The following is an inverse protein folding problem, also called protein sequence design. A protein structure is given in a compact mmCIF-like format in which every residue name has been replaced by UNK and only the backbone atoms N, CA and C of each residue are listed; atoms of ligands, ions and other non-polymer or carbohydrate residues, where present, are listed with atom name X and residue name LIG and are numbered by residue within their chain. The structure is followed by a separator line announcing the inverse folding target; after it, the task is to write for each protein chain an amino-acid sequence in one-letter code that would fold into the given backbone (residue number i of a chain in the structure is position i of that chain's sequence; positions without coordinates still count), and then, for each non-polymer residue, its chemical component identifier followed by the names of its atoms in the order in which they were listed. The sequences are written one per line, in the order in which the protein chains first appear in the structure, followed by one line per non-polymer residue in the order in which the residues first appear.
data_IF_235381705280
#
_entry.id   IF_235381705280
#
_cell.length_a   1.000
_cell.length_b   1.000
_cell.length_c   1.000
_cell.angle_alpha   90.00
_cell.angle_beta   90.00
_cell.angle_gamma   90.00
#
_symmetry.space_group_name_H-M   'P 1'
#
loop_
_entity.id
_entity.type
_entity.pdbx_description
1 polymer ?
#
# COMPACT_ATOMS: atom_id res chain seq x y z
N UNK A 1 -1.20 157.06 -17.47
CA UNK A 1 -1.73 156.43 -18.64
C UNK A 1 -1.32 155.34 -18.86
N UNK A 2 -2.39 154.38 -18.48
CA UNK A 2 -2.69 152.78 -19.27
C UNK A 2 -2.02 152.54 -20.47
N UNK A 3 -1.78 151.29 -20.48
CA UNK A 3 -2.63 150.21 -20.85
C UNK A 3 -2.19 148.97 -20.45
N UNK A 4 -4.09 148.07 -20.27
CA UNK A 4 -4.16 146.77 -20.48
C UNK A 4 -2.73 145.90 -20.40
N UNK A 5 -2.83 144.75 -19.46
CA UNK A 5 -3.61 143.67 -18.83
C UNK A 5 -3.78 142.68 -19.56
N UNK A 6 -3.23 141.41 -20.04
CA UNK A 6 -4.07 140.37 -20.22
C UNK A 6 -2.33 139.19 -19.67
N UNK A 7 -3.69 138.96 -18.51
CA UNK A 7 -2.45 137.59 -17.93
C UNK A 7 -2.53 136.14 -18.60
N UNK A 8 -1.04 135.39 -18.54
CA UNK A 8 -1.41 133.99 -18.42
C UNK A 8 -1.37 133.01 -17.15
N UNK A 9 -2.13 132.00 -16.22
CA UNK A 9 -2.18 131.69 -15.53
C UNK A 9 -1.15 130.86 -15.10
N UNK A 10 -0.44 130.76 -13.73
CA UNK A 10 0.18 130.23 -12.60
C UNK A 10 -0.52 128.60 -12.48
N UNK A 11 -0.75 127.71 -13.22
CA UNK A 11 -1.03 126.11 -12.88
C UNK A 11 0.05 125.33 -12.89
N UNK A 12 1.40 125.53 -13.12
CA UNK A 12 2.56 124.79 -12.76
C UNK A 12 2.74 124.29 -11.15
N UNK A 13 2.42 124.84 -10.02
CA UNK A 13 2.89 124.59 -8.61
C UNK A 13 1.90 123.38 -8.11
N UNK A 14 1.07 123.40 -8.39
CA UNK A 14 0.17 122.70 -7.81
C UNK A 14 0.12 120.49 -8.19
N UNK A 15 0.02 120.76 -9.50
CA UNK A 15 0.13 119.18 -10.04
C UNK A 15 1.01 118.88 -9.45
N UNK A 16 2.75 119.34 -10.02
CA UNK A 16 4.03 119.09 -8.99
C UNK A 16 4.21 118.35 -7.46
N UNK A 17 3.12 119.14 -6.64
CA UNK A 17 3.36 118.49 -5.17
C UNK A 17 2.28 117.48 -5.17
N UNK A 18 1.39 117.47 -5.68
CA UNK A 18 0.15 116.58 -5.86
C UNK A 18 0.60 114.94 -6.55
N UNK A 19 1.24 115.40 -7.37
CA UNK A 19 2.05 113.83 -8.31
C UNK A 19 3.71 113.64 -7.52
N UNK A 20 4.45 114.50 -6.70
CA UNK A 20 5.54 114.00 -5.74
C UNK A 20 4.94 112.90 -4.08
N UNK A 21 3.86 113.78 -3.74
CA UNK A 21 2.98 113.23 -2.89
C UNK A 21 2.45 111.90 -2.98
N UNK A 22 1.97 111.66 -3.99
CA UNK A 22 1.08 110.06 -5.22
C UNK A 22 2.55 109.71 -5.52
N UNK A 23 3.52 109.98 -5.88
CA UNK A 23 4.49 109.66 -5.99
C UNK A 23 5.23 108.35 -4.59
N UNK A 24 5.35 109.47 -3.91
CA UNK A 24 5.68 109.43 -2.24
C UNK A 24 5.15 107.89 -1.75
N UNK A 25 3.56 107.70 -2.10
CA UNK A 25 2.44 106.75 -1.69
C UNK A 25 2.54 105.64 -1.94
N UNK A 26 3.06 105.77 -3.55
CA UNK A 26 3.12 104.13 -4.52
C UNK A 26 4.85 104.10 -4.06
N UNK A 27 5.54 104.51 -3.48
CA UNK A 27 7.10 104.54 -2.80
C UNK A 27 6.65 103.72 -1.56
N UNK A 28 6.23 104.37 -0.62
CA UNK A 28 5.94 103.63 0.70
C UNK A 28 4.46 101.92 0.44
N UNK A 29 4.04 102.18 -0.63
CA UNK A 29 3.27 100.73 -0.50
C UNK A 29 3.96 100.08 -1.61
N UNK A 30 5.01 100.44 -2.43
CA UNK A 30 5.79 99.43 -2.61
C UNK A 30 7.08 98.81 -1.84
N UNK A 31 7.25 99.77 -0.64
CA UNK A 31 8.18 98.94 0.14
C UNK A 31 7.26 98.40 1.23
N UNK A 32 6.12 98.71 1.70
CA UNK A 32 5.84 97.76 2.23
C UNK A 32 5.07 96.25 1.63
N UNK A 33 4.99 96.44 0.97
CA UNK A 33 4.81 95.49 -0.28
C UNK A 33 5.96 94.80 -0.61
N UNK A 34 7.05 95.32 -0.47
CA UNK A 34 8.09 94.50 -0.19
C UNK A 34 8.61 93.59 1.09
N UNK A 35 8.28 94.71 2.25
CA UNK A 35 8.56 94.11 3.23
C UNK A 35 7.53 92.73 3.54
N UNK A 36 6.53 92.70 3.61
CA UNK A 36 5.43 91.77 3.42
C UNK A 36 6.03 90.93 2.60
N UNK A 37 6.34 90.47 1.14
CA UNK A 37 6.77 89.53 0.30
C UNK A 37 7.92 89.04 0.88
N UNK A 38 8.79 89.46 1.66
CA UNK A 38 10.12 89.25 2.61
C UNK A 38 9.67 88.38 3.67
N UNK A 39 8.63 89.12 4.54
CA UNK A 39 8.43 88.26 5.65
C UNK A 39 7.53 86.60 5.12
N UNK A 40 7.12 86.94 4.04
CA UNK A 40 6.60 85.73 3.65
C UNK A 40 7.10 84.65 2.77
N UNK A 41 8.34 85.05 1.96
CA UNK A 41 9.37 84.21 1.87
C UNK A 41 9.96 83.89 2.64
N UNK A 42 10.51 84.24 3.84
CA UNK A 42 10.84 83.90 5.13
C UNK A 42 10.39 83.07 5.52
N UNK A 43 9.01 83.01 5.82
CA UNK A 43 7.72 82.13 6.54
C UNK A 43 8.04 80.70 5.36
N UNK A 44 7.57 81.05 4.28
CA UNK A 44 7.60 79.49 3.14
C UNK A 44 9.34 79.36 3.26
N UNK A 45 10.04 79.54 3.79
CA UNK A 45 11.50 79.49 3.50
C UNK A 45 11.37 78.34 4.74
N UNK A 46 11.22 78.65 5.68
CA UNK A 46 11.13 78.21 7.36
C UNK A 46 10.21 77.01 7.30
N UNK A 47 9.17 76.99 6.94
CA UNK A 47 8.07 75.69 6.42
C UNK A 47 8.91 74.92 5.42
N UNK A 48 9.31 75.22 4.57
CA UNK A 48 10.23 74.20 3.53
C UNK A 48 11.29 73.40 4.30
N UNK A 49 12.17 74.17 5.19
CA UNK A 49 13.14 73.81 6.03
C UNK A 49 12.65 72.74 7.05
N UNK A 50 11.04 73.04 7.91
CA UNK A 50 10.35 72.28 8.80
C UNK A 50 9.93 71.11 8.10
N UNK A 51 9.23 71.31 7.02
CA UNK A 51 9.05 69.92 6.30
C UNK A 51 10.02 69.37 5.57
N UNK A 52 11.78 69.62 5.36
CA UNK A 52 12.63 68.43 5.06
C UNK A 52 12.91 68.13 6.50
N UNK A 53 13.38 68.79 7.38
CA UNK A 53 13.58 68.28 8.82
C UNK A 53 12.53 66.98 9.25
N UNK A 54 11.20 67.22 9.15
CA UNK A 54 10.13 65.98 9.60
C UNK A 54 10.37 64.99 8.56
N UNK A 55 10.52 65.17 7.10
CA UNK A 55 10.89 63.94 5.92
C UNK A 55 11.93 63.36 6.29
N UNK A 56 13.42 64.02 6.85
CA UNK A 56 13.85 63.30 6.95
C UNK A 56 14.02 62.23 7.47
N UNK A 57 13.48 62.95 9.37
CA UNK A 57 13.00 62.03 10.45
C UNK A 57 12.05 61.19 10.53
N UNK A 58 11.13 60.91 9.21
CA UNK A 58 10.21 60.15 9.03
C UNK A 58 10.90 59.18 8.12
N UNK A 59 11.84 59.35 7.62
CA UNK A 59 13.40 58.56 6.25
C UNK A 59 13.53 57.80 7.65
N UNK A 60 14.37 58.29 8.34
CA UNK A 60 15.29 57.70 9.46
C UNK A 60 14.34 56.62 10.16
N UNK A 61 13.00 57.01 10.80
CA UNK A 61 11.76 56.40 11.65
C UNK A 61 11.82 55.06 10.33
N UNK A 62 11.66 55.24 9.21
CA UNK A 62 11.41 53.49 8.20
C UNK A 62 12.56 53.17 8.25
N UNK A 63 13.93 53.52 8.34
CA UNK A 63 15.03 52.61 8.34
C UNK A 63 15.15 52.16 9.00
N UNK A 64 14.96 52.50 10.31
CA UNK A 64 14.89 51.67 11.45
C UNK A 64 14.02 50.53 11.91
N UNK A 65 12.82 50.66 10.87
CA UNK A 65 11.53 49.99 11.36
C UNK A 65 12.12 48.82 9.84
N UNK A 66 12.64 49.37 8.76
CA UNK A 66 13.15 48.31 8.50
C UNK A 66 14.05 47.15 9.10
N UNK A 67 15.05 47.79 9.58
CA UNK A 67 16.30 46.90 10.16
C UNK A 67 15.78 45.98 11.13
N UNK A 68 14.74 46.65 12.09
CA UNK A 68 13.84 45.58 12.83
C UNK A 68 13.30 44.24 12.78
N UNK A 69 12.41 44.49 11.25
CA UNK A 69 11.86 43.59 10.61
C UNK A 69 12.60 42.84 9.97
N UNK A 70 13.75 43.44 9.45
CA UNK A 70 14.86 41.89 9.20
C UNK A 70 15.39 41.54 10.10
N UNK A 71 15.91 42.30 11.47
CA UNK A 71 15.78 41.31 12.37
C UNK A 71 15.21 40.02 12.76
N UNK A 72 14.00 40.53 13.23
CA UNK A 72 12.69 39.42 13.76
C UNK A 72 12.61 38.14 12.32
N UNK A 73 12.50 38.72 10.65
CA UNK A 73 12.60 37.43 10.04
C UNK A 73 14.08 36.74 10.20
N UNK A 74 15.26 37.01 10.87
CA UNK A 74 16.32 36.13 10.77
C UNK A 74 16.47 35.28 11.81
N UNK A 75 15.79 36.24 13.03
CA UNK A 75 15.30 35.42 14.10
C UNK A 75 14.46 34.21 13.92
N UNK A 76 13.07 34.22 13.00
CA UNK A 76 11.87 32.90 12.96
C UNK A 76 12.43 32.07 12.18
N UNK A 77 13.43 32.95 11.10
CA UNK A 77 14.17 31.78 9.95
C UNK A 77 15.65 30.79 10.71
N UNK A 78 16.19 31.68 12.10
CA UNK A 78 17.00 31.01 12.77
C UNK A 78 16.55 29.94 13.85
N UNK A 79 14.97 30.26 14.31
CA UNK A 79 14.19 29.20 14.91
C UNK A 79 13.57 28.02 14.55
N UNK A 80 12.93 28.30 13.12
CA UNK A 80 12.42 27.10 11.98
C UNK A 80 13.71 26.30 11.71
N UNK A 81 14.78 26.73 11.19
CA UNK A 81 16.20 26.19 11.18
C UNK A 81 16.18 25.19 12.48
N UNK A 82 16.34 25.48 13.73
CA UNK A 82 16.32 24.58 14.72
C UNK A 82 15.37 24.19 14.74
N UNK A 83 13.79 23.57 14.96
CA UNK A 83 13.02 23.36 15.19
C UNK A 83 12.97 21.84 13.50
N UNK A 84 13.85 22.38 12.92
CA UNK A 84 13.60 21.56 11.58
C UNK A 84 15.07 20.88 11.62
N UNK A 85 16.22 20.68 12.37
CA UNK A 85 17.21 20.17 12.63
C UNK A 85 17.03 19.07 14.17
N UNK A 86 16.12 19.65 14.97
CA UNK A 86 15.69 19.08 16.03
C UNK A 86 14.24 17.90 15.64
N UNK A 87 13.72 18.18 14.84
CA UNK A 87 12.87 16.94 13.89
C UNK A 87 13.79 16.10 13.40
N UNK A 88 14.47 16.59 12.52
CA UNK A 88 15.34 15.22 12.19
C UNK A 88 16.30 14.67 12.88
N UNK A 89 16.63 14.97 13.84
CA UNK A 89 17.65 14.38 14.68
C UNK A 89 16.53 13.58 15.75
N UNK A 90 15.42 13.55 16.25
CA UNK A 90 14.41 12.61 16.70
C UNK A 90 13.91 11.91 15.75
N UNK A 91 13.48 12.17 14.56
CA UNK A 91 13.79 10.81 13.09
C UNK A 91 15.30 9.89 12.87
N UNK A 92 15.67 10.40 13.32
CA UNK A 92 17.32 9.69 13.16
C UNK A 92 17.39 8.88 14.29
N UNK A 93 17.34 9.20 15.37
CA UNK A 93 16.84 8.61 16.86
C UNK A 93 15.91 7.41 16.75
N UNK A 94 14.64 7.53 16.68
CA UNK A 94 13.74 6.84 16.16
C UNK A 94 13.79 5.73 15.40
N UNK A 95 14.88 5.98 14.14
CA UNK A 95 15.02 5.32 13.16
C UNK A 95 16.51 4.33 13.39
N UNK A 96 17.30 4.68 14.32
CA UNK A 96 18.17 3.74 15.17
C UNK A 96 18.07 2.79 16.21
N UNK A 97 16.80 3.59 16.95
CA UNK A 97 15.89 2.71 17.80
C UNK A 97 15.22 1.94 17.12
N UNK A 98 14.63 1.47 16.20
CA UNK A 98 13.95 0.68 15.31
C UNK A 98 14.71 0.14 14.81
N UNK A 99 16.12 0.26 13.98
CA UNK A 99 16.77 -0.60 13.83
C UNK A 99 17.71 -1.50 15.11
N UNK A 100 17.68 -1.00 15.70
CA UNK A 100 18.55 -2.10 17.16
C UNK A 100 17.89 -2.86 17.98
N UNK A 101 16.03 -2.39 17.22
CA UNK A 101 14.86 -3.15 18.28
C UNK A 101 14.89 -4.49 17.12
N UNK A 102 14.54 -4.21 15.80
CA UNK A 102 14.71 -5.36 14.71
C UNK A 102 16.20 -6.07 15.02
N UNK A 103 17.31 -5.34 15.28
CA UNK A 103 18.51 -6.61 14.98
C UNK A 103 18.19 -7.53 17.06
N UNK A 104 18.07 -6.77 17.87
CA UNK A 104 17.45 -7.53 19.00
C UNK A 104 16.39 -8.69 18.78
N UNK A 105 15.76 -8.14 18.36
CA UNK A 105 14.32 -9.17 17.93
C UNK A 105 15.12 -10.50 16.96
N UNK A 106 15.62 -10.19 16.00
CA UNK A 106 16.13 -11.42 15.21
C UNK A 106 17.10 -12.35 16.43
N UNK A 107 18.06 -11.57 16.83
CA UNK A 107 19.15 -12.29 18.05
C UNK A 107 18.08 -12.80 19.21
N UNK A 108 17.20 -12.59 19.16
CA UNK A 108 16.05 -13.40 20.22
C UNK A 108 15.78 -14.70 19.57
N UNK A 109 15.37 -14.49 18.39
CA UNK A 109 14.64 -15.14 17.59
C UNK A 109 15.81 -16.40 17.19
N UNK A 110 16.87 -16.09 17.02
CA UNK A 110 17.85 -16.60 17.13
C UNK A 110 18.43 -17.86 18.16
N UNK A 111 18.08 -17.34 19.30
CA UNK A 111 18.28 -17.92 20.47
C UNK A 111 17.38 -18.92 20.74
N UNK A 112 16.03 -18.55 21.19
CA UNK A 112 15.49 -18.90 20.70
C UNK A 112 15.32 -20.55 19.45
N UNK A 113 15.86 -20.38 18.70
CA UNK A 113 16.13 -21.43 17.57
C UNK A 113 16.90 -22.41 17.73
N UNK A 114 18.00 -21.88 18.11
CA UNK A 114 19.16 -22.40 19.23
C UNK A 114 18.85 -23.36 20.43
N UNK A 115 17.84 -22.83 21.28
CA UNK A 115 17.52 -23.21 22.31
C UNK A 115 16.61 -24.21 22.04
N UNK A 116 15.50 -24.49 21.05
CA UNK A 116 14.68 -25.20 20.46
C UNK A 116 15.67 -26.55 20.16
N UNK A 117 16.90 -26.29 19.39
CA UNK A 117 17.50 -26.74 18.61
C UNK A 117 18.33 -27.93 19.94
N UNK A 118 19.14 -27.03 20.69
CA UNK A 118 19.61 -27.87 22.16
C UNK A 118 18.27 -28.80 22.73
N UNK A 119 17.19 -28.59 22.62
CA UNK A 119 16.10 -29.62 23.51
C UNK A 119 15.77 -30.12 22.98
N UNK A 120 15.91 -30.39 21.33
CA UNK A 120 15.75 -31.41 20.66
C UNK A 120 16.98 -31.94 20.56
N UNK A 121 18.66 -32.06 20.50
CA UNK A 121 19.87 -32.72 20.80
C UNK A 121 19.83 -33.34 22.25
N UNK A 122 18.89 -33.17 23.23
CA UNK A 122 18.93 -33.15 24.73
C UNK A 122 17.71 -34.54 24.92
N UNK A 123 16.92 -34.59 23.97
CA UNK A 123 15.65 -35.08 24.09
C UNK A 123 16.57 -36.43 22.87
N UNK A 124 17.19 -36.10 22.02
CA UNK A 124 17.70 -36.98 21.59
C UNK A 124 18.87 -37.80 22.11
N UNK A 125 19.31 -37.32 22.97
CA UNK A 125 20.30 -38.03 23.76
C UNK A 125 19.54 -38.56 24.54
N UNK A 126 18.28 -38.37 25.28
CA UNK A 126 17.78 -39.02 26.18
C UNK A 126 16.89 -40.18 25.79
N UNK A 127 16.79 -40.67 24.96
CA UNK A 127 16.48 -41.63 24.33
C UNK A 127 17.22 -43.08 24.19
N UNK A 128 17.06 -43.73 25.33
CA UNK A 128 16.98 -45.16 25.03
C UNK A 128 17.58 -46.00 23.98
N UNK A 129 18.58 -46.62 23.59
CA UNK A 129 18.40 -47.21 22.02
C UNK A 129 17.71 -48.58 22.41
N UNK A 130 16.46 -48.67 22.25
CA UNK A 130 14.93 -49.26 21.98
C UNK A 130 13.94 -49.33 21.69
N UNK A 131 13.12 -48.17 21.00
CA UNK A 131 11.66 -47.99 20.93
C UNK A 131 11.96 -47.88 19.22
N UNK A 132 12.96 -48.21 17.96
CA UNK A 132 12.86 -47.97 16.82
C UNK A 132 11.36 -48.21 15.64
N UNK A 133 10.46 -47.70 16.46
CA UNK A 133 8.94 -48.50 15.74
C UNK A 133 8.13 -47.21 15.69
N UNK A 134 8.73 -45.78 16.73
CA UNK A 134 7.71 -44.77 16.30
C UNK A 134 8.72 -43.89 15.86
N UNK A 135 8.14 -43.37 14.15
CA UNK A 135 8.28 -42.66 13.51
C UNK A 135 9.39 -41.33 14.28
N UNK A 136 9.95 -40.06 13.48
CA UNK A 136 10.78 -39.02 14.15
C UNK A 136 9.17 -38.39 14.71
N UNK A 137 9.19 -37.98 15.92
CA UNK A 137 8.21 -37.24 16.63
C UNK A 137 8.06 -35.78 15.89
N UNK A 138 6.83 -35.68 15.40
CA UNK A 138 6.08 -34.56 14.60
C UNK A 138 6.44 -33.18 15.83
N UNK A 139 6.79 -32.06 14.87
CA UNK A 139 6.48 -30.71 15.44
C UNK A 139 5.50 -30.72 15.86
N UNK A 140 5.15 -29.80 16.80
CA UNK A 140 4.10 -29.86 18.25
C UNK A 140 2.77 -29.30 17.38
N UNK A 141 2.99 -28.56 16.23
CA UNK A 141 1.88 -27.73 15.73
C UNK A 141 1.51 -28.67 14.57
N UNK A 142 2.14 -29.47 13.88
CA UNK A 142 2.02 -30.88 12.65
C UNK A 142 1.19 -31.82 13.81
N UNK A 143 2.05 -32.10 15.11
CA UNK A 143 1.18 -33.28 15.94
C UNK A 143 -0.19 -32.95 16.56
N UNK A 144 -0.54 -31.62 16.12
CA UNK A 144 -2.04 -30.80 16.58
C UNK A 144 -3.08 -31.24 15.70
N UNK A 145 -2.53 -31.22 14.27
CA UNK A 145 -3.16 -31.60 12.80
C UNK A 145 -3.29 -33.16 12.88
N UNK A 146 -2.79 -33.80 13.21
CA UNK A 146 -2.71 -35.34 13.10
C UNK A 146 -3.12 -36.19 14.42
N UNK A 147 -3.46 -35.23 15.37
CA UNK A 147 -4.32 -35.51 16.57
C UNK A 147 -5.57 -36.60 16.15
N UNK A 148 -5.59 -37.65 16.12
CA UNK A 148 -7.21 -38.10 16.41
C UNK A 148 -8.10 -37.47 16.97
N UNK A 149 -9.62 -37.20 16.05
CA UNK A 149 -10.31 -36.98 16.67
C UNK A 149 -10.63 -37.37 18.14
N UNK A 150 -11.23 -37.05 19.19
CA UNK A 150 -11.58 -37.28 20.31
C UNK A 150 -12.73 -37.86 20.02
N UNK A 151 -12.60 -39.54 20.31
CA UNK A 151 -13.92 -40.72 20.20
C UNK A 151 -15.01 -39.87 21.46
N UNK A 152 -16.15 -39.31 21.02
CA UNK A 152 -17.74 -38.76 21.62
C UNK A 152 -17.51 -39.28 22.61
N UNK A 153 -17.02 -38.73 23.97
CA UNK A 153 -17.74 -38.90 24.89
C UNK A 153 -18.87 -38.75 25.46
N UNK A 154 -19.68 -39.77 25.84
CA UNK A 154 -21.00 -38.99 26.12
C UNK A 154 -20.70 -38.06 27.64
N UNK A 155 -20.87 -36.76 27.49
CA UNK A 155 -20.72 -35.73 28.39
C UNK A 155 -21.19 -34.36 27.60
N UNK A 156 -21.47 -33.57 28.23
CA UNK A 156 -21.62 -32.19 27.88
C UNK A 156 -20.75 -31.84 26.87
N UNK A 157 -21.12 -31.09 25.64
CA UNK A 157 -20.28 -30.52 24.66
C UNK A 157 -19.36 -29.95 24.98
N UNK A 158 -18.08 -30.18 24.88
CA UNK A 158 -16.37 -29.53 25.49
C UNK A 158 -16.91 -27.93 24.03
N UNK A 159 -16.66 -26.78 25.62
CA UNK A 159 -16.81 -25.23 25.04
C UNK A 159 -15.94 -25.00 24.43
N UNK A 160 -15.19 -25.72 23.99
CA UNK A 160 -13.86 -25.26 22.74
C UNK A 160 -13.55 -26.35 22.21
N UNK A 161 -13.51 -26.27 20.89
CA UNK A 161 -12.66 -27.51 20.37
C UNK A 161 -11.84 -26.89 19.03
N UNK A 162 -11.04 -27.57 18.61
CA UNK A 162 -10.27 -27.34 17.27
C UNK A 162 -10.46 -26.57 16.48
N UNK A 163 -11.32 -27.64 15.74
CA UNK A 163 -12.53 -27.21 14.64
C UNK A 163 -13.28 -26.18 14.72
N UNK A 164 -13.94 -25.41 15.99
CA UNK A 164 -14.92 -24.05 16.44
C UNK A 164 -13.49 -23.03 16.67
N UNK A 165 -12.28 -23.30 16.90
CA UNK A 165 -10.84 -22.38 16.73
C UNK A 165 -10.81 -21.96 15.42
N UNK A 166 -10.59 -22.73 14.89
CA UNK A 166 -10.55 -22.90 13.11
C UNK A 166 -11.30 -22.06 12.64
N UNK A 167 -12.40 -22.26 13.04
CA UNK A 167 -14.11 -21.57 12.44
C UNK A 167 -14.15 -20.06 12.94
N UNK A 168 -13.66 -19.83 13.50
CA UNK A 168 -13.66 -18.47 14.14
C UNK A 168 -12.51 -17.77 13.48
N UNK A 169 -11.13 -18.67 13.52
CA UNK A 169 -10.22 -17.82 12.49
C UNK A 169 -10.07 -17.24 11.59
N UNK A 170 -10.69 -18.01 10.80
CA UNK A 170 -11.13 -18.05 9.26
C UNK A 170 -11.90 -16.97 9.49
N UNK A 171 -13.24 -17.15 9.56
CA UNK A 171 -14.39 -15.86 9.54
C UNK A 171 -13.57 -14.88 10.00
N UNK A 172 -12.89 -14.59 10.79
CA UNK A 172 -12.15 -13.45 10.70
C UNK A 172 -11.05 -12.63 10.06
N UNK A 173 -10.25 -14.03 9.43
CA UNK A 173 -9.49 -13.87 8.17
C UNK A 173 -10.62 -13.29 6.90
N UNK A 174 -11.57 -14.16 6.68
CA UNK A 174 -12.57 -13.74 5.60
C UNK A 174 -12.78 -12.18 5.44
N UNK A 175 -13.23 -11.66 6.96
CA UNK A 175 -13.99 -10.46 6.69
C UNK A 175 -13.10 -9.05 6.99
N UNK A 176 -11.72 -9.57 8.20
CA UNK A 176 -10.80 -8.39 8.52
C UNK A 176 -9.44 -8.57 7.87
N UNK A 177 -9.08 -10.14 7.07
CA UNK A 177 -8.03 -10.49 6.65
C UNK A 177 -6.70 -10.50 7.62
N UNK A 178 -6.08 -11.61 6.93
CA UNK A 178 -5.14 -12.14 8.16
C UNK A 178 -4.30 -11.70 8.73
N UNK A 179 -3.99 -10.22 8.89
CA UNK A 179 -3.61 -9.09 9.56
C UNK A 179 -4.33 -9.38 11.37
N UNK A 180 -5.82 -9.35 10.49
CA UNK A 180 -6.79 -8.91 11.96
C UNK A 180 -6.28 -10.27 12.69
N UNK A 181 -6.15 -11.68 12.34
CA UNK A 181 -6.12 -12.74 12.72
C UNK A 181 -5.11 -12.80 14.26
N UNK A 182 -5.26 -12.87 15.53
CA UNK A 182 -4.61 -12.53 16.09
C UNK A 182 -5.38 -13.35 17.55
N UNK A 183 -4.22 -14.36 18.78
CA UNK A 183 -5.04 -15.15 19.43
C UNK A 183 -6.00 -14.60 20.10
N UNK A 184 -5.71 -13.42 20.71
CA UNK A 184 -6.95 -12.12 21.86
C UNK A 184 -8.11 -11.91 21.02
N UNK A 185 -8.17 -11.51 20.08
CA UNK A 185 -9.17 -11.44 18.92
C UNK A 185 -9.83 -12.99 18.66
N UNK A 186 -9.31 -13.83 18.27
CA UNK A 186 -10.02 -15.08 18.64
C UNK A 186 -10.70 -15.18 19.72
N UNK A 187 -10.01 -15.30 20.51
CA UNK A 187 -10.52 -15.91 22.03
C UNK A 187 -11.81 -14.39 22.25
N UNK A 188 -11.25 -13.63 21.95
CA UNK A 188 -13.03 -12.69 22.39
C UNK A 188 -14.02 -13.38 21.68
N UNK A 189 -13.71 -13.30 19.78
CA UNK A 189 -14.72 -13.84 19.59
C UNK A 189 -15.55 -15.14 19.64
N UNK A 190 -14.63 -15.92 20.30
CA UNK A 190 -15.57 -17.12 21.13
C UNK A 190 -15.62 -16.67 22.22
N UNK A 191 -15.68 -15.87 23.07
CA UNK A 191 -16.30 -15.56 24.23
C UNK A 191 -15.07 -16.23 25.42
N UNK A 192 -13.86 -16.73 25.31
CA UNK A 192 -12.40 -17.35 25.90
C UNK A 192 -11.47 -16.24 26.06
N UNK A 193 -10.74 -16.56 27.48
CA UNK A 193 -9.89 -15.99 27.39
C UNK A 193 -8.56 -16.65 27.01
N UNK A 194 -7.73 -15.47 26.71
CA UNK A 194 -6.72 -16.42 25.34
C UNK A 194 -5.42 -17.38 26.25
N UNK A 195 -5.90 -16.92 27.50
CA UNK A 195 -5.06 -18.75 28.57
C UNK A 195 -5.82 -20.29 27.73
N UNK A 196 -6.79 -19.67 27.59
CA UNK A 196 -7.90 -21.00 27.37
C UNK A 196 -7.50 -21.37 25.92
N UNK A 197 -7.42 -20.00 25.10
CA UNK A 197 -6.96 -20.90 23.45
C UNK A 197 -5.60 -21.35 23.76
N UNK A 198 -4.95 -20.98 24.56
CA UNK A 198 -3.58 -21.91 24.19
C UNK A 198 -3.19 -23.09 24.79
N UNK A 199 -4.28 -23.46 25.10
CA UNK A 199 -4.12 -25.08 26.05
C UNK A 199 -4.84 -25.98 24.57
N UNK A 200 -5.07 -25.00 23.58
CA UNK A 200 -5.32 -25.95 22.09
C UNK A 200 -4.54 -25.51 21.29
N UNK A 201 -4.14 -24.42 20.98
CA UNK A 201 -3.34 -23.94 19.93
C UNK A 201 -1.49 -23.21 20.77
N UNK A 202 -0.75 -23.54 20.91
CA UNK A 202 0.40 -23.30 21.40
C UNK A 202 1.48 -21.70 20.62
N UNK A 203 0.69 -21.55 19.51
CA UNK A 203 1.35 -20.16 18.80
C UNK A 203 0.64 -19.88 17.59
N UNK A 204 0.68 -18.65 17.17
CA UNK A 204 0.03 -18.06 16.21
C UNK A 204 0.20 -19.15 15.04
N UNK A 205 1.00 -19.67 14.80
CA UNK A 205 1.88 -20.18 13.76
C UNK A 205 1.29 -21.37 13.24
N UNK A 206 0.44 -22.26 14.73
CA UNK A 206 0.00 -23.76 15.00
C UNK A 206 -1.53 -23.22 14.82
N UNK A 207 -2.03 -22.05 15.16
CA UNK A 207 -3.14 -21.94 14.73
C UNK A 207 -3.16 -21.37 12.79
N UNK A 208 -2.23 -20.62 12.21
CA UNK A 208 -2.40 -20.37 11.04
C UNK A 208 -2.28 -22.00 9.78
N UNK A 209 -1.50 -23.19 10.84
CA UNK A 209 -1.14 -24.09 10.07
C UNK A 209 -2.92 -24.90 10.02
N UNK A 210 -3.25 -24.63 11.53
CA UNK A 210 -5.04 -25.30 12.16
C UNK A 210 -5.95 -24.87 10.79
N UNK A 211 -6.22 -23.13 10.86
CA UNK A 211 -6.72 -23.18 9.55
C UNK A 211 -6.45 -23.26 8.75
N UNK A 212 -5.05 -22.82 8.14
CA UNK A 212 -4.96 -23.28 6.35
C UNK A 212 -5.31 -24.79 5.95
N UNK A 213 -5.17 -26.01 6.89
CA UNK A 213 -5.69 -27.49 6.55
C UNK A 213 -6.97 -27.86 7.32
N UNK A 214 -7.70 -26.56 7.76
CA UNK A 214 -9.18 -26.72 7.83
C UNK A 214 -10.05 -26.12 6.97
N UNK A 215 -9.39 -25.32 6.24
CA UNK A 215 -10.05 -24.76 4.65
C UNK A 215 -9.49 -25.52 3.93
N UNK A 216 -8.77 -25.90 3.86
CA UNK A 216 -7.88 -27.25 2.53
C UNK A 216 -9.20 -28.12 2.79
N UNK A 217 -9.81 -28.95 3.77
CA UNK A 217 -10.03 -29.97 3.97
C UNK A 217 -11.50 -29.74 3.77
N UNK A 218 -12.30 -28.82 4.05
CA UNK A 218 -13.38 -28.51 3.63
C UNK A 218 -14.09 -28.18 2.20
N UNK A 219 -12.75 -27.13 1.84
CA UNK A 219 -12.82 -27.33 -0.15
C UNK A 219 -12.62 -28.05 -0.56
N UNK A 220 -12.26 -29.89 -0.36
CA UNK A 220 -12.35 -31.23 -0.61
C UNK A 220 -13.77 -31.43 -0.62
N UNK A 221 -14.28 -31.37 0.55
CA UNK A 221 -15.52 -31.93 1.14
C UNK A 221 -16.69 -31.23 0.01
N UNK A 222 -16.75 -30.07 -0.22
CA UNK A 222 -17.23 -29.27 -1.06
C UNK A 222 -17.25 -29.67 -2.71
N UNK A 223 -16.21 -29.90 -2.99
CA UNK A 223 -15.48 -30.28 -4.44
C UNK A 223 -16.59 -32.03 -4.87
N UNK A 224 -16.51 -32.70 -3.66
CA UNK A 224 -17.32 -33.87 -4.34
C UNK A 224 -18.92 -33.90 -4.38
N UNK A 225 -19.16 -32.61 -4.06
CA UNK A 225 -20.97 -32.43 -4.18
C UNK A 225 -21.12 -32.13 -5.74
N UNK A 226 -19.53 -32.23 -6.64
CA UNK A 226 -20.65 -32.51 -8.00
C UNK A 226 -20.94 -30.98 -8.29
N UNK A 227 -19.88 -30.09 -7.66
CA UNK A 227 -19.92 -28.36 -8.74
C UNK A 227 -18.60 -28.08 -9.22
N UNK A 228 -17.64 -28.92 -9.02
CA UNK A 228 -16.57 -28.82 -10.27
C UNK A 228 -16.70 -27.99 -11.57
N UNK A 229 -16.26 -27.48 -11.97
CA UNK A 229 -16.03 -26.26 -13.58
C UNK A 229 -16.43 -27.37 -14.19
N UNK A 230 -16.88 -27.54 -15.82
CA UNK A 230 -16.86 -28.71 -16.26
C UNK A 230 -15.45 -28.79 -16.99
N UNK A 231 -14.84 -30.36 -17.50
CA UNK A 231 -13.53 -30.29 -18.50
C UNK A 231 -13.07 -28.60 -19.10
N UNK A 232 -12.17 -28.90 -19.37
CA UNK A 232 -12.23 -27.51 -20.82
C UNK A 232 -11.58 -28.28 -22.00
N UNK A 233 -12.19 -29.80 -21.96
CA UNK A 233 -12.17 -30.36 -23.42
C UNK A 233 -13.39 -31.54 -23.39
N UNK A 234 -14.32 -31.49 -24.19
CA UNK A 234 -14.68 -32.73 -24.25
C UNK A 234 -14.17 -33.61 -25.09
N UNK A 235 -13.90 -34.97 -23.90
CA UNK A 235 -13.73 -36.17 -24.53
C UNK A 235 -12.33 -36.47 -24.07
N UNK A 236 -11.44 -35.32 -23.05
CA UNK A 236 -10.18 -35.84 -22.78
C UNK A 236 -9.75 -36.63 -21.92
N UNK A 237 -8.49 -37.11 -21.62
CA UNK A 237 -8.52 -38.70 -20.68
C UNK A 237 -9.04 -37.94 -19.26
N UNK A 238 -9.07 -39.39 -18.98
CA UNK A 238 -9.30 -39.43 -17.09
C UNK A 238 -8.55 -38.39 -16.22
N UNK A 239 -7.21 -38.80 -16.57
CA UNK A 239 -6.32 -37.98 -15.74
C UNK A 239 -5.99 -36.14 -15.84
N UNK A 240 -6.73 -36.13 -17.13
CA UNK A 240 -6.50 -34.32 -17.60
C UNK A 240 -7.85 -33.95 -16.63
N UNK A 241 -8.91 -34.56 -16.74
CA UNK A 241 -9.96 -34.20 -16.09
C UNK A 241 -9.91 -33.86 -14.60
N UNK A 242 -9.34 -35.32 -14.10
CA UNK A 242 -8.86 -35.15 -12.65
C UNK A 242 -8.08 -33.98 -12.35
N UNK A 243 -6.99 -33.73 -13.38
CA UNK A 243 -5.94 -32.99 -12.78
C UNK A 243 -6.52 -31.63 -12.71
N UNK A 244 -7.11 -30.90 -14.11
CA UNK A 244 -8.24 -29.89 -13.47
C UNK A 244 -8.80 -29.42 -13.00
N UNK A 245 -9.29 -30.72 -12.64
CA UNK A 245 -10.61 -30.36 -11.20
C UNK A 245 -9.99 -30.29 -9.99
N UNK A 246 -8.65 -31.04 -9.50
CA UNK A 246 -7.67 -30.67 -8.94
C UNK A 246 -6.99 -29.39 -8.73
N UNK A 247 -6.89 -28.63 -9.90
CA UNK A 247 -6.22 -27.95 -10.36
C UNK A 247 -7.54 -26.27 -9.54
N UNK A 248 -8.59 -26.35 -10.24
CA UNK A 248 -9.88 -25.79 -9.46
C UNK A 248 -10.32 -25.47 -8.40
N UNK A 249 -10.17 -26.68 -7.83
CA UNK A 249 -10.41 -26.89 -6.44
C UNK A 249 -9.47 -25.88 -5.45
N UNK A 250 -8.03 -25.52 -6.04
CA UNK A 250 -7.31 -24.58 -5.75
C UNK A 250 -7.83 -23.02 -5.49
N UNK A 251 -7.85 -23.15 -6.81
CA UNK A 251 -8.39 -21.67 -7.37
C UNK A 251 -9.35 -21.32 -6.26
N UNK A 252 -10.53 -22.16 -6.49
CA UNK A 252 -11.37 -21.64 -5.70
C UNK A 252 -11.35 -21.42 -4.26
N UNK A 253 -10.40 -22.09 -3.57
CA UNK A 253 -9.79 -21.89 -1.77
C UNK A 253 -9.42 -20.55 -2.39
N UNK A 254 -8.80 -20.15 -2.90
CA UNK A 254 -7.90 -19.07 -2.67
C UNK A 254 -8.70 -17.61 -3.18
N UNK A 255 -10.08 -17.95 -3.90
CA UNK A 255 -10.85 -17.02 -4.12
C UNK A 255 -12.09 -17.05 -2.93
N UNK A 256 -12.33 -17.87 -2.54
CA UNK A 256 -13.11 -17.79 -1.16
C UNK A 256 -12.47 -17.67 -0.34
N UNK A 257 -10.91 -17.86 0.42
CA UNK A 257 -10.24 -17.35 1.26
C UNK A 257 -9.07 -16.75 0.57
N UNK A 258 -8.74 -15.48 0.24
CA UNK A 258 -7.79 -14.70 -0.07
C UNK A 258 -6.47 -14.90 0.85
N UNK A 259 -6.86 -15.10 2.35
CA UNK A 259 -5.65 -14.64 3.62
C UNK A 259 -4.69 -16.28 3.20
N UNK A 260 -5.33 -17.15 2.16
CA UNK A 260 -4.64 -18.25 2.19
C UNK A 260 -3.48 -18.46 1.42
N UNK A 261 -3.22 -17.51 0.90
CA UNK A 261 -2.48 -17.06 -0.41
C UNK A 261 -1.27 -16.13 0.72
N UNK A 262 -1.54 -15.67 1.42
CA UNK A 262 -0.54 -14.85 2.73
C UNK A 262 0.49 -15.78 3.89
N UNK A 263 0.18 -16.63 3.79
CA UNK A 263 0.36 -18.10 5.12
C UNK A 263 1.77 -18.18 4.64
N UNK A 264 2.79 -17.78 5.98
CA UNK A 264 3.76 -18.33 5.57
C UNK A 264 3.85 -20.01 5.49
N UNK A 265 5.48 -19.85 5.05
CA UNK A 265 5.66 -21.30 4.55
C UNK A 265 5.46 -22.18 5.53
N UNK A 266 5.82 -21.89 6.77
CA UNK A 266 6.02 -22.57 8.02
C UNK A 266 4.60 -22.86 8.47
N UNK A 267 3.49 -22.47 7.80
CA UNK A 267 1.90 -22.76 8.23
C UNK A 267 1.85 -23.94 7.01
N UNK A 268 2.60 -24.29 5.98
CA UNK A 268 2.05 -25.20 4.77
C UNK A 268 2.78 -26.39 5.47
N UNK A 269 3.13 -26.64 6.68
CA UNK A 269 3.00 -27.94 7.44
C UNK A 269 2.34 -28.98 6.91
N UNK A 270 2.64 -30.23 6.63
CA UNK A 270 1.99 -31.78 5.74
C UNK A 270 0.46 -31.95 7.19
N UNK A 271 -0.36 -30.93 6.69
CA UNK A 271 -1.41 -31.82 7.65
C UNK A 271 -2.26 -32.65 7.01
N UNK A 272 -3.16 -33.19 7.52
CA UNK A 272 -4.00 -34.34 7.03
C UNK A 272 -4.59 -33.51 5.87
N UNK A 273 -5.35 -32.53 5.73
CA UNK A 273 -6.14 -32.06 4.56
C UNK A 273 -4.91 -31.80 3.45
N UNK A 274 -3.48 -31.69 3.71
CA UNK A 274 -3.09 -30.98 2.97
C UNK A 274 -2.55 -32.20 2.26
N UNK A 275 -1.76 -33.40 2.95
CA UNK A 275 -1.22 -34.50 2.36
C UNK A 275 -2.70 -35.60 1.28
N UNK A 276 -4.06 -35.49 2.05
CA UNK A 276 -5.05 -36.14 0.82
C UNK A 276 -4.80 -34.83 -0.07
N UNK A 277 -5.29 -33.96 -0.42
CA UNK A 277 -4.70 -32.72 -1.44
C UNK A 277 -3.69 -33.33 -2.26
N UNK A 278 -2.81 -33.45 -2.25
CA UNK A 278 -1.54 -33.61 -2.63
C UNK A 278 -1.43 -35.56 -3.01
N UNK A 279 -2.19 -36.61 -2.36
CA UNK A 279 -2.51 -37.67 -2.96
C UNK A 279 -3.69 -37.94 -3.87
N UNK A 280 -4.82 -36.61 -3.93
CA UNK A 280 -4.98 -36.78 -5.55
C UNK A 280 -4.86 -35.90 -6.46
N UNK A 281 -3.83 -34.98 -6.39
CA UNK A 281 -3.28 -34.77 -7.04
C UNK A 281 -2.46 -35.87 -7.80
N UNK A 282 -1.45 -36.72 -7.36
CA UNK A 282 -0.57 -38.32 -7.62
C UNK A 282 -1.60 -38.79 -8.14
N UNK A 283 -2.99 -39.69 -7.19
CA UNK A 283 -4.27 -39.74 -7.70
C UNK A 283 -4.59 -39.85 -9.07
N UNK A 284 -4.51 -38.51 -10.18
CA UNK A 284 -5.29 -38.23 -10.69
C UNK A 284 -4.15 -39.12 -11.88
N UNK A 285 -3.02 -38.67 -11.85
CA UNK A 285 -1.85 -39.57 -12.83
C UNK A 285 -1.44 -41.19 -12.50
N UNK A 286 -2.18 -42.08 -12.12
CA UNK A 286 -1.98 -43.55 -11.48
C UNK A 286 -1.92 -43.92 -12.73
N UNK A 287 -3.04 -44.23 -13.37
CA UNK A 287 -2.91 -44.41 -14.43
C UNK A 287 -2.27 -44.53 -16.01
N UNK A 288 -0.84 -43.43 -15.87
CA UNK A 288 -0.68 -43.06 -16.67
C UNK A 288 0.89 -43.56 -16.25
N UNK A 289 1.16 -43.89 -17.55
CA UNK A 289 2.68 -45.03 -17.84
C UNK A 289 3.93 -43.97 -17.34
N UNK A 290 4.01 -42.72 -16.90
CA UNK A 290 4.98 -41.62 -16.02
C UNK A 290 5.55 -42.05 -14.82
N UNK A 291 6.65 -42.27 -14.77
CA UNK A 291 7.39 -42.79 -13.81
C UNK A 291 7.13 -41.75 -12.01
N UNK A 292 7.09 -42.63 -10.77
CA UNK A 292 6.90 -41.59 -9.48
C UNK A 292 7.35 -40.11 -9.77
N UNK A 293 8.99 -40.10 -10.10
CA UNK A 293 9.35 -39.16 -10.07
C UNK A 293 8.89 -38.39 -11.11
N UNK A 294 8.03 -38.75 -12.14
CA UNK A 294 7.67 -37.88 -13.30
C UNK A 294 6.35 -36.96 -12.84
N UNK A 295 5.30 -38.01 -12.01
CA UNK A 295 4.35 -37.43 -11.39
C UNK A 295 4.25 -36.60 -10.73
N UNK A 296 5.45 -36.98 -9.72
CA UNK A 296 5.77 -36.04 -8.68
C UNK A 296 6.27 -34.52 -8.81
N UNK A 297 7.07 -34.59 -9.95
CA UNK A 297 7.22 -33.50 -10.33
C UNK A 297 6.36 -32.83 -11.37
N UNK A 298 5.07 -33.50 -12.11
CA UNK A 298 4.23 -33.22 -12.38
C UNK A 298 3.33 -31.91 -11.63
N UNK A 299 3.30 -32.65 -10.74
CA UNK A 299 2.06 -32.12 -9.40
C UNK A 299 2.79 -30.94 -8.76
N UNK A 300 4.25 -30.91 -8.26
CA UNK A 300 4.82 -30.25 -7.67
C UNK A 300 4.84 -28.79 -8.40
N UNK A 301 5.47 -28.59 -10.08
CA UNK A 301 5.10 -27.45 -11.04
C UNK A 301 3.92 -27.14 -11.15
N UNK A 302 2.66 -28.02 -11.37
CA UNK A 302 1.26 -27.55 -11.26
C UNK A 302 1.13 -26.83 -10.10
N UNK A 303 1.47 -27.39 -8.97
CA UNK A 303 1.11 -26.88 -7.19
C UNK A 303 1.73 -25.04 -7.40
N UNK A 304 2.76 -24.72 -7.83
CA UNK A 304 4.04 -23.67 -7.97
C UNK A 304 3.09 -23.14 -8.63
N UNK A 305 2.82 -23.27 -10.21
CA UNK A 305 1.92 -22.41 -10.90
C UNK A 305 0.54 -22.03 -10.33
N UNK A 306 0.05 -22.92 -9.58
CA UNK A 306 -1.54 -22.43 -8.63
C UNK A 306 -1.13 -21.64 -7.70
N UNK A 307 0.34 -22.09 -6.69
CA UNK A 307 0.59 -20.80 -6.06
C UNK A 307 0.58 -18.95 -6.50
N UNK A 308 1.02 -18.64 -7.60
CA UNK A 308 1.29 -17.78 -8.29
C UNK A 308 -0.34 -17.45 -8.71
N UNK A 309 -1.13 -18.41 -9.66
CA UNK A 309 -2.26 -17.85 -9.70
C UNK A 309 -3.70 -17.45 -8.72
N UNK A 310 -2.76 -18.47 -7.71
CA UNK A 310 -3.68 -18.35 -6.51
C UNK A 310 -3.74 -16.96 -6.23
N UNK A 311 -2.33 -16.17 -6.15
CA UNK A 311 -2.09 -15.16 -5.56
C UNK A 311 -2.92 -13.91 -6.17
N UNK A 312 -2.61 -13.96 -7.94
CA UNK A 312 -3.62 -12.90 -8.74
C UNK A 312 -5.47 -13.39 -7.82
N UNK A 313 -6.06 -14.22 -8.40
CA UNK A 313 -6.76 -14.82 -8.16
C UNK A 313 -7.40 -14.34 -6.24
N UNK A 314 -6.74 -14.36 -5.57
CA UNK A 314 -7.07 -13.86 -3.61
C UNK A 314 -6.69 -12.05 -4.08
N UNK A 315 -6.04 -11.70 -4.73
CA UNK A 315 -5.50 -10.25 -5.08
C UNK A 315 -6.72 -9.73 -5.38
N UNK A 316 -7.31 -9.83 -6.44
CA UNK A 316 -8.82 -9.62 -7.37
C UNK A 316 -9.98 -9.97 -6.28
N UNK A 317 -9.61 -11.13 -6.03
CA UNK A 317 -11.22 -11.20 -4.50
C UNK A 317 -11.37 -10.53 -3.48
N UNK A 318 -10.07 -9.94 -3.56
CA UNK A 318 -9.95 -8.52 -1.76
C UNK A 318 -10.30 -7.41 -3.10
N UNK A 319 -9.74 -7.32 -3.65
CA UNK A 319 -9.95 -6.17 -4.38
C UNK A 319 -11.68 -5.62 -4.66
N UNK A 320 -12.26 -6.46 -4.79
CA UNK A 320 -13.72 -7.04 -5.25
C UNK A 320 -14.72 -6.59 -3.94
N UNK A 321 -14.07 -7.52 -2.85
CA UNK A 321 -14.45 -7.55 -1.70
C UNK A 321 -14.77 -5.46 -0.94
N UNK A 322 -12.84 -4.83 -1.13
CA UNK A 322 -13.27 -3.88 -0.78
C UNK A 322 -13.96 -2.42 -1.49
N UNK A 323 -14.05 -2.84 -3.09
CA UNK A 323 -14.90 -1.87 -4.03
C UNK A 323 -16.26 -2.46 -3.37
N UNK A 324 -16.95 -3.35 -3.06
CA UNK A 324 -18.11 -3.48 -2.32
C UNK A 324 -18.04 -2.90 -1.19
N UNK A 325 -17.58 -2.92 -0.07
CA UNK A 325 -17.50 -2.34 1.12
C UNK A 325 -17.46 -0.85 0.74
N UNK A 326 -17.42 -0.10 -0.39
CA UNK A 326 -16.80 1.37 -0.36
C UNK A 326 -18.43 1.48 -1.28
N UNK A 327 -18.63 1.12 -2.16
CA UNK A 327 -19.75 1.06 -2.40
C UNK A 327 -21.15 0.85 -1.71
N UNK A 328 -21.08 -0.01 -0.46
CA UNK A 328 -21.89 0.00 0.47
C UNK A 328 -22.21 1.35 1.68
N UNK A 329 -20.85 1.34 1.74
CA UNK A 329 -20.61 2.64 2.50
C UNK A 329 -21.26 3.97 1.87
N UNK A 330 -20.78 4.33 0.64
CA UNK A 330 -21.86 5.32 -0.27
C UNK A 330 -22.68 5.02 -0.35
N UNK A 331 -23.54 4.22 -0.24
CA UNK A 331 -24.98 4.06 -0.57
C UNK A 331 -25.44 3.93 0.49
N UNK A 332 -25.11 4.32 2.24
CA UNK A 332 -25.18 4.20 3.42
C UNK A 332 -25.37 5.96 3.96
N UNK A 333 -24.21 6.60 2.89
CA UNK A 333 -24.30 7.96 3.40
C UNK A 333 -25.12 9.09 2.72
N UNK A 334 -25.95 8.58 1.78
CA UNK A 334 -27.19 9.67 1.06
C UNK A 334 -26.56 10.88 0.98
N UNK A 335 -25.90 11.01 -0.32
CA UNK A 335 -25.13 11.76 -1.36
C UNK A 335 -24.63 12.94 -1.07
N UNK A 336 -23.18 12.63 -1.76
CA UNK A 336 -22.20 13.96 -1.76
C UNK A 336 -20.96 14.04 -0.72
N UNK A 337 -19.97 13.48 -1.22
CA UNK A 337 -18.57 14.00 -0.82
C UNK A 337 -17.36 13.32 -1.95
N UNK A 338 -16.81 14.31 -2.89
CA UNK A 338 -15.49 13.90 -2.67
C UNK A 338 -14.99 12.91 -3.72
N UNK A 339 -14.55 12.95 -4.27
CA UNK A 339 -13.44 11.73 -5.25
C UNK A 339 -12.26 11.74 -4.70
N UNK A 340 -12.21 11.43 -3.65
CA UNK A 340 -11.02 11.40 -2.85
C UNK A 340 -10.88 10.20 -2.23
N UNK A 341 -10.94 8.78 -3.01
CA UNK A 341 -11.15 7.29 -2.71
C UNK A 341 -9.69 6.87 -2.04
N UNK A 342 -9.81 6.97 -0.49
CA UNK A 342 -9.06 6.89 0.46
C UNK A 342 -7.89 4.97 -0.31
N UNK A 343 -6.99 5.21 -0.61
CA UNK A 343 -6.32 4.19 -1.25
C UNK A 343 -6.70 2.64 -0.29
N UNK A 344 -7.36 2.15 -0.87
CA UNK A 344 -7.65 0.53 -0.57
C UNK A 344 -6.58 -0.10 -0.11
N UNK A 345 -6.33 -1.20 0.30
CA UNK A 345 -5.09 -1.83 0.95
C UNK A 345 -4.25 -1.96 -0.40
N UNK A 346 -3.51 -1.18 0.06
CA UNK A 346 -1.96 -1.10 -1.18
C UNK A 346 -1.68 -1.95 -2.31
N UNK A 347 -2.30 -1.10 -3.34
CA UNK A 347 -2.44 -1.57 -4.75
C UNK A 347 -1.08 -2.84 -4.65
N UNK A 348 -1.24 -4.27 -4.87
CA UNK A 348 -1.14 -4.99 -5.34
C UNK A 348 -0.22 -4.66 -6.98
N UNK A 349 0.82 -5.53 -6.91
CA UNK A 349 1.21 -4.91 -8.82
C UNK A 349 -0.01 -5.88 -9.43
N UNK A 350 -0.53 -6.60 -9.32
CA UNK A 350 -1.39 -6.73 -10.48
C UNK A 350 -2.94 -6.49 -10.26
N UNK A 351 -2.97 -5.11 -9.63
CA UNK A 351 -4.04 -4.30 -10.03
C UNK A 351 -3.79 -3.11 -10.05
N UNK A 352 -2.32 -2.93 -10.33
CA UNK A 352 -1.92 -1.21 -11.48
C UNK A 352 -2.30 -1.73 -12.39
N UNK A 353 -2.48 -0.82 -13.57
CA UNK A 353 -2.57 -0.77 -14.96
C UNK A 353 -1.05 -0.96 -15.37
N UNK A 354 -0.83 -2.19 -15.33
CA UNK A 354 0.32 -2.64 -15.96
C UNK A 354 0.33 -2.35 -17.50
N UNK A 355 -0.29 -2.88 -18.29
CA UNK A 355 -0.14 -1.59 -19.11
C UNK A 355 0.39 -0.69 -19.67
N UNK A 356 -0.59 0.26 -19.07
CA UNK A 356 -0.16 1.70 -18.76
C UNK A 356 1.17 2.12 -18.06
N UNK A 357 1.67 1.82 -17.33
CA UNK A 357 3.32 1.37 -16.69
C UNK A 357 4.17 1.18 -17.97
N UNK A 358 3.42 -0.05 -18.00
CA UNK A 358 4.61 -0.45 -19.27
C UNK A 358 4.97 0.09 -20.50
N UNK A 359 3.68 0.66 -20.88
CA UNK A 359 3.92 1.69 -22.07
C UNK A 359 4.52 3.03 -21.43
N UNK A 360 4.29 3.52 -21.03
CA UNK A 360 5.01 4.94 -19.78
C UNK A 360 6.56 4.65 -19.72
N UNK A 361 7.07 3.53 -19.81
CA UNK A 361 8.28 3.18 -19.57
C UNK A 361 9.33 2.50 -20.82
N UNK A 362 8.29 2.36 -22.18
CA UNK A 362 9.03 1.31 -23.28
C UNK A 362 8.85 2.73 -24.30
N UNK A 363 10.22 2.62 -24.60
CA UNK A 363 11.06 3.29 -25.58
C UNK A 363 10.68 2.16 -26.66
N UNK A 364 10.17 2.43 -27.89
CA UNK A 364 9.96 2.01 -29.09
C UNK A 364 11.02 1.79 -30.28
N UNK A 365 11.93 2.55 -29.94
CA UNK A 365 13.39 1.94 -30.82
C UNK A 365 14.42 1.37 -29.72
N UNK A 366 14.34 1.09 -28.22
CA UNK A 366 14.79 0.43 -27.85
C UNK A 366 14.48 -0.88 -27.35
N UNK A 367 13.04 -1.17 -27.36
CA UNK A 367 12.56 -2.30 -27.31
C UNK A 367 11.08 -2.49 -28.04
N UNK A 368 12.02 -2.80 -29.40
CA UNK A 368 10.52 -2.63 -30.78
C UNK A 368 9.67 -3.82 -30.59
N UNK A 369 9.82 -5.04 -29.55
CA UNK A 369 9.18 -6.36 -29.64
C UNK A 369 8.10 -5.79 -28.98
N UNK A 370 8.67 -5.17 -27.65
CA UNK A 370 7.65 -4.85 -26.60
C UNK A 370 6.61 -3.84 -26.92
N UNK A 371 6.82 -2.80 -27.84
CA UNK A 371 6.19 -2.34 -27.75
C UNK A 371 5.32 -2.53 -29.37
N UNK A 372 5.80 -3.41 -29.99
CA UNK A 372 4.58 -3.99 -30.97
C UNK A 372 3.53 -4.96 -30.05
N UNK A 373 4.22 -5.66 -29.38
CA UNK A 373 3.00 -6.53 -27.77
C UNK A 373 2.18 -5.08 -27.41
N UNK A 374 2.02 -3.92 -26.73
CA UNK A 374 1.30 -3.31 -26.23
C UNK A 374 0.61 -2.73 -27.31
N UNK A 375 1.36 -2.81 -28.25
CA UNK A 375 0.24 -2.22 -29.72
C UNK A 375 -1.04 -2.95 -29.61
N UNK A 376 -0.11 -4.34 -29.95
CA UNK A 376 -1.43 -5.19 -30.07
C UNK A 376 -2.31 -5.78 -29.05
N UNK A 377 -2.22 -4.71 -27.49
CA UNK A 377 -3.06 -4.95 -26.43
C UNK A 377 -2.53 -6.39 -25.98
N UNK A 378 -1.73 -6.69 -25.82
CA UNK A 378 -1.21 -8.22 -25.20
C UNK A 378 -0.76 -8.02 -23.90
N UNK A 379 -0.89 -6.99 -23.22
CA UNK A 379 -0.80 -6.38 -21.71
C UNK A 379 -1.57 -5.80 -20.99
N UNK A 380 -3.33 -5.52 -22.42
CA UNK A 380 -4.07 -4.73 -21.31
C UNK A 380 -5.50 -5.84 -20.87
N UNK A 381 -5.89 -5.45 -19.41
CA UNK A 381 -6.68 -5.77 -19.01
C UNK A 381 -8.14 -6.38 -19.48
N UNK A 382 -7.91 -7.88 -19.87
CA UNK A 382 -9.06 -8.85 -20.13
C UNK A 382 -8.66 -8.97 -21.82
N UNK A 383 -7.31 -8.72 -22.14
CA UNK A 383 -6.82 -9.16 -23.60
C UNK A 383 -7.47 -10.74 -23.73
N UNK A 384 -8.03 -11.20 -24.61
CA UNK A 384 -8.57 -12.84 -24.80
C UNK A 384 -7.33 -13.25 -25.38
N UNK A 385 -6.95 -14.59 -24.24
CA UNK A 385 -6.40 -15.72 -25.00
C UNK A 385 -6.46 -16.19 -26.16
N UNK A 386 -5.65 -16.16 -26.83
CA UNK A 386 -5.56 -17.85 -27.92
C UNK A 386 -6.83 -18.36 -28.61
N UNK A 387 -8.18 -19.05 -28.07
CA UNK A 387 -8.75 -19.66 -28.52
C UNK A 387 -10.16 -19.41 -27.06
N UNK A 388 -10.45 -18.76 -26.58
CA UNK A 388 -11.58 -18.57 -25.76
C UNK A 388 -12.76 -18.62 -25.71
N UNK A 389 -13.26 -19.67 -25.80
CA UNK A 389 -14.67 -20.56 -25.68
C UNK A 389 -15.51 -19.78 -24.36
N UNK A 390 -14.49 -18.74 -23.97
CA UNK A 390 -14.81 -18.55 -22.21
C UNK A 390 -14.04 -19.35 -21.10
N UNK A 391 -12.93 -19.89 -21.38
CA UNK A 391 -12.20 -20.72 -20.70
C UNK A 391 -10.99 -19.78 -19.53
N UNK A 392 -11.17 -19.58 -19.17
CA UNK A 392 -10.01 -18.17 -18.10
C UNK A 392 -8.64 -19.08 -17.36
N UNK A 393 -8.48 -19.83 -18.33
CA UNK A 393 -7.68 -20.99 -17.78
C UNK A 393 -6.14 -21.26 -19.05
N UNK A 394 -5.89 -20.80 -19.73
CA UNK A 394 -5.05 -20.62 -21.04
C UNK A 394 -3.53 -21.13 -20.00
N UNK A 395 -2.82 -20.95 -18.85
CA UNK A 395 -2.36 -21.13 -18.62
C UNK A 395 -1.74 -22.74 -18.16
N UNK A 396 -2.60 -23.05 -17.23
CA UNK A 396 -3.26 -24.85 -17.25
C UNK A 396 -3.70 -25.19 -18.18
N UNK A 397 -4.34 -25.02 -19.30
CA UNK A 397 -4.16 -25.63 -20.14
C UNK A 397 -3.17 -26.01 -21.14
N UNK A 398 -1.88 -25.31 -21.15
CA UNK A 398 -0.22 -25.01 -21.69
C UNK A 398 0.37 -26.25 -20.89
N UNK A 399 -0.09 -25.82 -19.56
CA UNK A 399 0.77 -26.90 -18.79
C UNK A 399 -0.10 -28.15 -18.77
N UNK A 400 -1.24 -28.65 -19.12
CA UNK A 400 -1.54 -29.85 -19.23
C UNK A 400 -1.30 -30.19 -20.52
N UNK A 401 -1.11 -29.54 -21.88
CA UNK A 401 -0.73 -30.31 -22.86
C UNK A 401 0.77 -30.09 -22.82
N UNK A 402 1.59 -29.87 -21.90
CA UNK A 402 2.91 -30.43 -21.65
C UNK A 402 2.96 -31.71 -20.88
N UNK A 403 2.24 -31.88 -19.76
CA UNK A 403 1.79 -33.08 -19.32
C UNK A 403 1.63 -34.24 -20.36
N UNK A 404 0.24 -33.95 -21.13
CA UNK A 404 0.13 -34.94 -21.91
C UNK A 404 1.11 -35.39 -23.33
N UNK A 405 2.10 -34.44 -23.40
CA UNK A 405 3.61 -35.14 -24.32
C UNK A 405 4.27 -35.89 -23.87
N UNK A 406 4.42 -35.26 -22.38
CA UNK A 406 5.17 -36.67 -21.34
C UNK A 406 4.86 -37.84 -21.36
N UNK A 407 3.24 -37.65 -20.99
CA UNK A 407 2.49 -39.39 -21.08
C UNK A 407 2.76 -39.83 -22.47
N UNK A 408 2.69 -39.04 -23.78
CA UNK A 408 2.63 -39.25 -24.67
C UNK A 408 4.10 -40.20 -24.95
N UNK A 409 4.90 -39.48 -24.83
CA UNK A 409 6.55 -40.14 -24.42
C UNK A 409 6.74 -41.52 -23.43
N UNK A 410 6.47 -41.60 -22.52
CA UNK A 410 6.23 -42.45 -21.40
C UNK A 410 6.26 -43.47 -22.25
N UNK A 411 4.69 -43.50 -22.68
CA UNK A 411 3.69 -44.47 -23.77
C UNK A 411 4.99 -45.02 -24.92
N UNK A 412 5.19 -44.51 -25.53
CA UNK A 412 6.39 -44.56 -26.43
C UNK A 412 7.39 -45.21 -26.46
N UNK A 413 7.94 -45.22 -25.22
CA UNK A 413 9.38 -45.69 -24.42
C UNK A 413 8.81 -47.18 -23.87
N UNK A 414 7.80 -47.63 -23.31
CA UNK A 414 7.10 -48.36 -23.07
C UNK A 414 6.96 -49.47 -23.84
N UNK A 415 6.01 -49.24 -25.49
CA UNK A 415 6.18 -49.88 -26.44
C UNK A 415 7.59 -50.58 -26.97
N UNK A 416 8.51 -49.26 -26.97
CA UNK A 416 9.75 -49.76 -27.41
C UNK A 416 10.64 -51.35 -26.53
N UNK A 417 10.34 -50.74 -24.99
CA UNK A 417 10.49 -51.97 -24.03
C UNK A 417 10.27 -53.22 -24.46
N UNK A 418 8.91 -53.18 -25.05
CA UNK A 418 8.14 -54.11 -25.45
C UNK A 418 8.22 -54.96 -26.21
N UNK A 419 8.72 -54.25 -27.22
CA UNK A 419 9.28 -54.52 -28.89
C UNK A 419 10.53 -55.42 -28.78
N UNK A 420 11.63 -54.93 -27.41
CA UNK A 420 12.52 -55.22 -27.34
C UNK A 420 12.66 -56.41 -26.80
N UNK A 421 11.47 -56.82 -26.05
CA UNK A 421 11.55 -57.94 -24.70
C UNK A 421 10.78 -58.98 -25.66
N UNK A 422 10.23 -58.63 -26.47
CA UNK A 422 9.84 -59.89 -27.45
C UNK A 422 10.34 -60.41 -28.59
#
# INVERSE_FOLDING_TARGET
MQPDDERPADSGGRDDDHARRHAEALRRDREKAARAAQKEAARAEKDRERARRDAEKAQRDREKAARAAEKEADRLRAEQERAVREVEREADRAERDAQKAALDADLAAQRAARQVERARLRALAAAEPGDDAAGPALPPGLALLWRPAPAGRRGPRPGLTLAGIADAAIALADADGLGAVSMARVAERLGVTTMALYRYVSSKDDLLALMLDTALGRAAETADDGGGAPPSSPGAPAWRVALERWCHDQLALAARHPWTMQTPVVAALPGPARVAFLDRGLQALDGTPLTWAEKTAVVGRLSLHLLAEGQVVAAEAMAARAAAGAAGAAGAAGGGAGEEAAPGPAAHPALMDYAAVLRAVTDPEAHPVLAEALDAGAFDDGAEAPDDEGHPDWGLRLMLDGVAAAVARAEAREAARREAAG
#
